data_IF_239946871529
#
_entry.id   IF_239946871529
#
_cell.length_a   1.000
_cell.length_b   1.000
_cell.length_c   1.000
_cell.angle_alpha   90.00
_cell.angle_beta   90.00
_cell.angle_gamma   90.00
#
_symmetry.space_group_name_H-M   'P 1'
#
loop_
_entity.id
_entity.type
_entity.pdbx_description
1 polymer ?
#
# COMPACT_ATOMS: atom_id res chain seq x y z
N UNK A 1 22.53 33.04 20.69
CA UNK A 1 22.06 31.63 21.42
C UNK A 1 21.91 30.96 20.24
N UNK A 2 22.36 31.38 19.20
CA UNK A 2 21.54 30.79 17.75
C UNK A 2 22.23 29.52 16.82
N UNK A 3 23.10 28.81 17.45
CA UNK A 3 23.68 27.87 16.37
C UNK A 3 24.28 26.81 16.98
N UNK A 4 23.69 26.36 18.33
CA UNK A 4 23.77 24.93 18.90
C UNK A 4 23.04 23.79 18.99
N UNK A 5 24.21 22.78 18.23
CA UNK A 5 23.82 21.24 17.56
C UNK A 5 22.66 21.37 16.58
N UNK A 6 22.99 22.56 15.25
CA UNK A 6 22.24 22.22 14.28
C UNK A 6 22.40 21.56 13.34
N UNK A 7 23.74 20.80 13.62
CA UNK A 7 24.38 19.13 12.49
C UNK A 7 23.18 18.42 12.83
N UNK A 8 22.52 18.30 14.38
CA UNK A 8 20.95 17.25 14.71
C UNK A 8 20.10 17.18 13.67
N UNK A 9 19.71 18.94 13.93
CA UNK A 9 18.74 19.21 12.62
C UNK A 9 19.03 18.69 10.98
N UNK A 10 20.35 18.85 10.84
CA UNK A 10 20.79 18.35 9.40
C UNK A 10 20.74 16.79 9.38
N UNK A 11 21.17 16.47 10.51
CA UNK A 11 20.82 14.56 10.36
C UNK A 11 19.13 14.53 9.90
N UNK A 12 18.57 14.96 11.14
CA UNK A 12 16.85 14.66 11.13
C UNK A 12 16.46 14.89 9.22
N UNK A 13 17.19 15.90 8.75
CA UNK A 13 16.47 15.87 7.56
C UNK A 13 17.05 14.99 6.53
N UNK A 14 18.50 14.89 6.44
CA UNK A 14 18.82 13.74 5.71
C UNK A 14 18.08 11.57 6.10
N UNK A 15 17.46 11.60 7.44
CA UNK A 15 16.98 10.68 7.52
C UNK A 15 15.88 10.30 7.14
N UNK A 16 15.02 12.04 6.93
CA UNK A 16 13.21 12.37 6.60
C UNK A 16 13.43 11.89 4.88
N UNK A 17 14.51 12.05 4.59
CA UNK A 17 15.02 12.29 2.97
C UNK A 17 15.14 10.65 2.20
N UNK A 18 15.98 9.72 3.33
CA UNK A 18 16.04 8.61 3.30
C UNK A 18 14.36 7.50 3.48
N UNK A 19 14.01 8.03 4.52
CA UNK A 19 12.41 7.87 5.00
C UNK A 19 11.48 7.96 3.80
N UNK A 20 11.59 9.05 2.86
CA UNK A 20 10.82 9.44 2.11
C UNK A 20 10.84 8.20 0.57
N UNK A 21 12.11 8.18 0.48
CA UNK A 21 12.72 7.54 -0.77
C UNK A 21 12.23 5.93 -0.27
N UNK A 22 12.48 5.27 0.47
CA UNK A 22 11.69 4.42 0.79
C UNK A 22 10.22 3.96 1.04
N UNK A 23 9.44 5.05 1.36
CA UNK A 23 8.40 4.83 0.85
C UNK A 23 7.68 5.18 -0.14
N UNK A 24 8.36 5.94 -1.26
CA UNK A 24 7.88 5.71 -2.44
C UNK A 24 7.92 4.67 -3.26
N UNK A 25 9.50 3.76 -2.71
CA UNK A 25 10.01 2.54 -3.47
C UNK A 25 8.68 1.29 -2.63
N UNK A 26 8.21 1.93 -1.35
CA UNK A 26 7.18 0.36 -1.22
C UNK A 26 5.83 0.71 -1.68
N UNK A 27 5.41 1.87 -1.89
CA UNK A 27 4.04 2.07 -2.83
C UNK A 27 4.07 1.67 -4.60
N UNK A 28 5.13 1.90 -4.95
CA UNK A 28 5.51 1.75 -6.36
C UNK A 28 6.44 0.05 -6.85
N UNK A 29 6.20 -0.54 -5.55
CA UNK A 29 6.99 -2.14 -6.18
C UNK A 29 5.60 -2.86 -6.13
N UNK A 30 5.69 -3.77 -6.94
CA UNK A 30 4.89 -5.21 -7.16
C UNK A 30 4.92 -6.38 -6.09
N UNK A 31 5.55 -6.05 -4.94
CA UNK A 31 5.56 -7.18 -4.54
C UNK A 31 5.33 -7.09 -2.59
N UNK A 32 4.00 -6.76 -2.77
CA UNK A 32 3.31 -6.33 -1.12
C UNK A 32 2.68 -7.94 -0.86
N UNK A 33 2.11 -8.58 -1.68
CA UNK A 33 1.82 -9.97 -1.59
C UNK A 33 3.09 -10.77 -2.71
N UNK A 34 3.28 -12.17 -2.49
CA UNK A 34 3.94 -13.02 -3.18
C UNK A 34 3.60 -14.46 -2.89
N UNK A 35 2.86 -15.12 -3.41
CA UNK A 35 1.84 -16.41 -3.22
C UNK A 35 1.83 -17.66 -4.72
N UNK A 36 1.89 -18.52 -4.57
CA UNK A 36 1.58 -19.66 -5.76
C UNK A 36 -0.10 -20.10 -5.58
N UNK A 37 -0.16 -20.28 -7.06
CA UNK A 37 -1.57 -21.02 -7.49
C UNK A 37 -1.32 -22.27 -7.77
N UNK A 38 -2.25 -23.20 -7.16
CA UNK A 38 -2.19 -24.42 -7.65
C UNK A 38 -3.17 -25.03 -8.76
N UNK A 39 -3.19 -26.08 -9.29
CA UNK A 39 -4.47 -26.17 -10.44
C UNK A 39 -4.40 -27.91 -10.64
N UNK A 40 -5.27 -28.59 -10.55
CA UNK A 40 -5.27 -30.08 -10.29
C UNK A 40 -4.45 -30.62 -11.41
N UNK A 41 -4.56 -30.23 -12.71
CA UNK A 41 -3.78 -30.62 -13.72
C UNK A 41 -2.63 -29.90 -14.15
N UNK A 42 -2.32 -29.25 -13.47
CA UNK A 42 -1.14 -28.35 -14.19
C UNK A 42 0.43 -29.19 -13.32
N UNK A 43 1.32 -29.39 -13.88
CA UNK A 43 2.82 -29.48 -14.04
C UNK A 43 3.58 -28.85 -13.15
N UNK A 44 3.31 -27.78 -13.21
CA UNK A 44 4.01 -26.60 -12.15
C UNK A 44 2.75 -25.66 -11.56
N UNK A 45 2.94 -25.09 -10.33
CA UNK A 45 2.51 -24.17 -9.84
C UNK A 45 2.74 -22.65 -10.51
N UNK A 46 1.27 -21.99 -10.54
CA UNK A 46 1.06 -20.73 -11.42
C UNK A 46 1.73 -19.90 -9.53
N UNK A 47 2.59 -18.76 -10.43
CA UNK A 47 3.32 -17.60 -9.33
C UNK A 47 2.37 -16.28 -9.72
N UNK A 48 2.32 -15.77 -8.69
CA UNK A 48 1.58 -14.46 -8.44
C UNK A 48 2.76 -13.62 -7.69
N UNK A 49 2.81 -12.52 -7.82
CA UNK A 49 2.91 -11.69 -7.32
C UNK A 49 2.43 -10.11 -7.80
N UNK A 50 1.94 -9.15 -6.20
CA UNK A 50 0.97 -7.68 -6.40
C UNK A 50 1.63 -6.93 -5.45
N UNK A 51 1.45 -5.78 -5.87
CA UNK A 51 1.50 -4.72 -4.74
C UNK A 51 0.30 -3.73 -4.84
N UNK A 52 0.21 -2.55 -4.26
CA UNK A 52 -1.01 -2.05 -3.93
C UNK A 52 -1.84 -1.45 -4.90
N UNK A 53 -1.17 -1.41 -6.40
CA UNK A 53 -2.09 -0.98 -7.78
C UNK A 53 -1.88 -1.81 -8.84
N UNK A 54 -0.10 -3.00 -9.17
CA UNK A 54 -0.45 -3.61 -10.34
C UNK A 54 0.45 -4.85 -9.69
N UNK A 55 0.76 -5.78 -10.26
CA UNK A 55 1.43 -7.21 -10.39
C UNK A 55 1.68 -7.86 -11.72
N UNK A 56 2.03 -9.12 -11.51
CA UNK A 56 1.98 -10.09 -12.76
C UNK A 56 1.69 -11.15 -12.10
N UNK A 57 1.25 -12.28 -12.83
CA UNK A 57 0.80 -13.78 -12.95
C UNK A 57 1.47 -14.58 -14.18
N UNK A 58 2.64 -15.09 -13.22
CA UNK A 58 2.94 -15.97 -14.42
C UNK A 58 2.00 -17.66 -14.54
N UNK A 59 1.60 -17.80 -15.12
CA UNK A 59 0.61 -18.75 -15.46
C UNK A 59 1.42 -19.88 -15.99
N UNK A 60 1.32 -21.21 -15.18
CA UNK A 60 2.36 -22.66 -16.39
C UNK A 60 0.87 -23.29 -16.54
N UNK A 61 0.74 -23.34 -17.97
CA UNK A 61 -0.12 -24.72 -18.73
C UNK A 61 0.16 -25.80 -19.03
N UNK A 62 0.49 -26.83 -18.65
CA UNK A 62 1.44 -27.97 -19.20
C UNK A 62 3.03 -27.53 -19.06
N UNK A 63 3.28 -27.88 -20.15
CA UNK A 63 4.75 -27.31 -20.40
C UNK A 63 4.73 -25.67 -20.74
N UNK A 64 3.51 -24.87 -21.06
CA UNK A 64 3.98 -23.74 -21.48
C UNK A 64 3.39 -22.59 -20.60
N UNK A 65 4.69 -21.67 -19.96
CA UNK A 65 4.39 -20.55 -19.36
C UNK A 65 3.44 -19.16 -19.87
N UNK A 66 2.93 -18.65 -19.28
CA UNK A 66 2.58 -17.37 -20.33
C UNK A 66 1.82 -16.19 -18.65
N UNK A 67 2.92 -14.96 -18.73
CA UNK A 67 2.96 -13.69 -18.25
C UNK A 67 1.73 -13.35 -18.43
N UNK A 68 0.59 -12.75 -17.34
CA UNK A 68 -0.29 -11.41 -17.51
C UNK A 68 0.29 -9.88 -16.46
N UNK A 69 -0.37 -8.90 -16.82
CA UNK A 69 -0.18 -7.93 -16.19
C UNK A 69 -1.69 -8.15 -15.24
N UNK A 70 -1.45 -7.66 -13.62
CA UNK A 70 -2.34 -7.46 -13.12
C UNK A 70 -2.68 -5.99 -12.41
N UNK A 71 -4.12 -5.57 -12.71
CA UNK A 71 -4.30 -4.63 -12.30
C UNK A 71 -5.30 -4.39 -11.14
N UNK A 72 -5.36 -3.76 -10.36
CA UNK A 72 -6.70 -3.91 -9.07
C UNK A 72 -7.87 -2.82 -9.75
N UNK A 73 -8.56 -4.04 -9.63
CA UNK A 73 -9.93 -3.01 -10.26
C UNK A 73 -11.43 -3.63 -8.70
N UNK A 74 -12.08 -2.17 -8.20
CA UNK A 74 -12.64 -1.76 -7.25
C UNK A 74 -14.39 -1.59 -7.17
N UNK A 75 -14.72 -2.03 -7.06
CA UNK A 75 -16.85 -1.63 -6.82
C UNK A 75 -16.87 -1.35 -5.54
N UNK A 76 -17.12 0.06 -4.97
CA UNK A 76 -17.11 0.87 -4.15
C UNK A 76 -18.47 0.55 -3.21
N UNK A 77 -19.93 -0.06 -4.52
CA UNK A 77 -20.83 0.16 -4.39
C UNK A 77 -21.58 -1.41 -3.53
N UNK A 78 -20.93 -2.67 -3.72
CA UNK A 78 -20.54 -4.03 -2.94
C UNK A 78 -19.24 -4.21 -2.32
N UNK A 79 -18.33 -2.99 -2.17
CA UNK A 79 -17.27 -3.51 -1.33
C UNK A 79 -16.59 -4.50 -1.57
N UNK A 80 -16.46 -4.41 -2.91
CA UNK A 80 -15.24 -5.72 -3.46
C UNK A 80 -14.38 -5.27 -4.32
N UNK A 81 -13.13 -5.86 -4.35
CA UNK A 81 -11.75 -5.63 -4.97
C UNK A 81 -11.27 -6.74 -5.57
N UNK A 82 -10.87 -6.88 -6.56
CA UNK A 82 -9.89 -7.88 -7.47
C UNK A 82 -8.56 -7.51 -7.94
N UNK A 83 -7.81 -8.38 -8.56
CA UNK A 83 -7.09 -8.12 -9.27
C UNK A 83 -6.95 -8.91 -10.39
N UNK A 84 -7.19 -8.37 -11.82
CA UNK A 84 -7.76 -8.69 -13.17
C UNK A 84 -6.49 -8.11 -13.97
N UNK A 85 -6.74 -9.04 -14.97
CA UNK A 85 -5.67 -9.36 -16.18
C UNK A 85 -6.20 -8.81 -17.51
N UNK A 86 -7.08 -8.34 -17.22
CA UNK A 86 -8.09 -7.19 -18.55
C UNK A 86 -7.53 -6.26 -19.11
N UNK A 87 -6.71 -5.55 -20.12
CA UNK A 87 -6.16 -4.43 -20.73
C UNK A 87 -7.26 -3.39 -20.36
N UNK A 88 -8.42 -3.60 -20.64
CA UNK A 88 -9.25 -2.00 -20.67
C UNK A 88 -10.19 -2.04 -19.20
N UNK A 89 -10.19 -0.58 -18.74
CA UNK A 89 -11.17 -0.52 -17.76
C UNK A 89 -12.38 -0.93 -17.26
N UNK A 90 -13.32 -0.54 -18.92
CA UNK A 90 -14.31 -1.14 -18.74
C UNK A 90 -14.57 -2.69 -18.51
N UNK A 91 -13.96 -3.38 -19.55
CA UNK A 91 -13.99 -4.99 -19.20
C UNK A 91 -13.29 -5.66 -18.06
N UNK A 92 -12.61 -4.88 -16.42
CA UNK A 92 -12.14 -4.90 -15.67
C UNK A 92 -13.10 -5.09 -14.80
N UNK A 93 -13.92 -3.65 -14.77
CA UNK A 93 -15.11 -3.45 -14.22
C UNK A 93 -16.74 -4.36 -14.53
N UNK A 94 -16.52 -4.74 -16.05
CA UNK A 94 -17.52 -5.91 -15.95
C UNK A 94 -16.92 -7.28 -15.76
N UNK A 95 -15.78 -7.55 -15.78
CA UNK A 95 -15.72 -8.60 -15.22
C UNK A 95 -15.91 -9.03 -13.86
N UNK A 96 -15.45 -7.89 -13.02
CA UNK A 96 -15.68 -7.94 -11.17
C UNK A 96 -16.95 -7.81 -11.14
N UNK A 97 -18.28 -7.48 -11.33
CA UNK A 97 -19.46 -7.21 -11.70
C UNK A 97 -20.24 -8.34 -12.15
N UNK A 98 -19.29 -9.57 -13.23
CA UNK A 98 -19.77 -11.04 -13.11
C UNK A 98 -19.14 -11.91 -12.03
N UNK A 99 -18.45 -11.40 -11.47
CA UNK A 99 -17.81 -12.64 -10.41
C UNK A 99 -18.46 -12.43 -9.15
N UNK A 100 -18.89 -11.28 -8.95
CA UNK A 100 -19.89 -10.73 -8.04
C UNK A 100 -21.21 -11.43 -8.00
N UNK A 101 -21.99 -11.51 -9.29
CA UNK A 101 -23.00 -12.33 -9.58
C UNK A 101 -23.02 -14.13 -10.14
N UNK A 102 -21.47 -14.09 -9.25
CA UNK A 102 -20.86 -15.62 -9.55
C UNK A 102 -21.57 -16.33 -11.42
N UNK A 103 -21.40 -15.35 -12.17
CA UNK A 103 -21.43 -15.45 -13.70
C UNK A 103 -19.96 -15.63 -14.58
N UNK A 104 -20.11 -17.03 -15.53
CA UNK A 104 -18.60 -16.90 -16.26
C UNK A 104 -18.19 -15.70 -16.86
N UNK A 105 -16.53 -16.17 -16.31
CA UNK A 105 -15.92 -14.54 -16.71
C UNK A 105 -15.16 -15.03 -18.17
N UNK A 106 -14.40 -14.25 -18.74
CA UNK A 106 -13.90 -14.08 -19.68
C UNK A 106 -12.27 -14.44 -19.27
N UNK A 107 -11.46 -15.53 -20.15
CA UNK A 107 -10.26 -15.94 -20.02
C UNK A 107 -9.39 -14.54 -20.00
N UNK A 108 -8.33 -14.19 -19.62
CA UNK A 108 -7.10 -13.75 -19.59
C UNK A 108 -6.48 -13.27 -21.46
N UNK A 109 -6.62 -12.23 -21.58
CA UNK A 109 -6.32 -11.85 -23.32
C UNK A 109 -4.82 -12.64 -23.59
N UNK A 110 -4.33 -13.85 -24.02
CA UNK A 110 -2.87 -14.44 -24.67
C UNK A 110 -3.12 -13.33 -26.05
N UNK A 111 -1.91 -12.85 -26.21
CA UNK A 111 -1.40 -12.83 -27.61
C UNK A 111 -2.19 -13.01 -28.90
N UNK A 112 -2.53 -14.32 -28.46
CA UNK A 112 -3.46 -14.56 -30.34
C UNK A 112 -4.32 -14.47 -29.82
N UNK A 113 -5.71 -14.23 -28.44
CA UNK A 113 -6.86 -13.63 -28.79
C UNK A 113 -7.07 -12.14 -28.54
N UNK A 114 -5.93 -11.42 -28.22
CA UNK A 114 -5.35 -10.05 -28.52
C UNK A 114 -6.16 -9.56 -30.24
N UNK A 115 -5.73 -9.88 -30.59
CA UNK A 115 -5.31 -9.71 -32.35
C UNK A 115 -7.08 -10.05 -32.93
N UNK A 116 -7.39 -11.14 -31.95
CA UNK A 116 -9.41 -11.39 -32.29
C UNK A 116 -9.91 -10.29 -31.64
N UNK A 117 -9.56 -10.31 -30.74
CA UNK A 117 -10.89 -8.96 -29.50
C UNK A 117 -10.58 -7.45 -30.50
N UNK A 118 -9.30 -7.29 -30.55
CA UNK A 118 -9.28 -5.74 -31.87
C UNK A 118 -10.43 -6.14 -32.77
N UNK A 119 -10.39 -7.17 -33.85
CA UNK A 119 -10.93 -7.43 -34.59
C UNK A 119 -12.54 -7.44 -34.40
N UNK A 120 -13.18 -7.28 -33.37
CA UNK A 120 -14.79 -7.79 -32.77
C UNK A 120 -15.22 -6.38 -31.76
N UNK A 121 -15.45 -5.04 -31.80
CA UNK A 121 -15.71 -4.21 -31.38
C UNK A 121 -17.30 -4.70 -30.97
N UNK A 122 -17.76 -5.69 -31.85
CA UNK A 122 -19.41 -5.97 -31.75
C UNK A 122 -19.32 -7.45 -31.01
N UNK A 123 -18.62 -7.98 -30.83
CA UNK A 123 -18.73 -9.49 -30.32
C UNK A 123 -18.48 -9.91 -29.37
N UNK A 124 -18.35 -9.04 -28.30
CA UNK A 124 -18.28 -9.28 -26.41
C UNK A 124 -19.49 -9.98 -26.23
N UNK A 125 -21.15 -10.16 -26.92
CA UNK A 125 -21.92 -10.85 -26.71
C UNK A 125 -22.09 -11.94 -27.26
N UNK A 126 -21.31 -12.56 -28.17
CA UNK A 126 -21.44 -13.66 -29.17
C UNK A 126 -20.06 -14.78 -29.15
N UNK A 127 -19.43 -14.55 -27.87
CA UNK A 127 -18.33 -15.35 -27.58
C UNK A 127 -18.71 -16.84 -26.39
N UNK A 128 -19.85 -15.69 -26.15
CA UNK A 128 -20.95 -17.16 -25.10
C UNK A 128 -21.84 -18.16 -25.46
N UNK A 129 -22.31 -17.76 -26.37
CA UNK A 129 -23.01 -18.70 -27.64
C UNK A 129 -22.25 -19.90 -28.12
N UNK A 130 -21.31 -20.04 -28.15
CA UNK A 130 -20.14 -21.34 -28.94
C UNK A 130 -19.63 -22.17 -27.81
N UNK A 131 -19.52 -22.43 -26.84
CA UNK A 131 -19.19 -23.46 -25.94
C UNK A 131 -20.39 -24.15 -25.45
N UNK A 132 -21.45 -24.76 -26.03
CA UNK A 132 -21.88 -25.98 -25.80
C UNK A 132 -21.18 -26.92 -25.04
N UNK A 133 -21.10 -26.65 -23.42
CA UNK A 133 -20.73 -27.70 -22.64
C UNK A 133 -22.02 -28.77 -22.65
N UNK A 134 -23.16 -29.72 -23.37
CA UNK A 134 -23.70 -30.56 -23.25
C UNK A 134 -23.48 -31.52 -22.37
N UNK A 135 -23.85 -31.10 -20.88
CA UNK A 135 -24.67 -31.75 -20.14
C UNK A 135 -26.25 -32.31 -19.97
N UNK A 136 -26.16 -33.52 -20.54
CA UNK A 136 -26.98 -34.38 -20.76
C UNK A 136 -27.52 -34.75 -18.87
N UNK A 137 -28.64 -33.74 -18.30
CA UNK A 137 -29.11 -34.13 -17.64
C UNK A 137 -29.40 -32.66 -16.74
N UNK A 138 -30.87 -32.75 -17.38
CA UNK A 138 -31.24 -31.18 -17.33
C UNK A 138 -32.09 -31.32 -15.99
N UNK A 139 -31.06 -30.55 -14.54
CA UNK A 139 -32.13 -29.91 -13.53
C UNK A 139 -31.34 -28.64 -13.67
N UNK A 140 -32.14 -27.81 -13.54
CA UNK A 140 -32.63 -26.29 -12.90
C UNK A 140 -32.10 -26.31 -11.86
N UNK A 141 -30.81 -25.26 -11.89
CA UNK A 141 -30.00 -24.86 -10.37
C UNK A 141 -31.23 -23.77 -10.45
N UNK A 142 -32.23 -23.85 -9.43
CA UNK A 142 -32.60 -22.73 -8.81
C UNK A 142 -31.46 -22.17 -7.63
N UNK A 143 -31.79 -20.77 -7.88
CA UNK A 143 -31.35 -19.10 -6.94
C UNK A 143 -31.95 -20.10 -5.91
N UNK A 144 -31.10 -21.10 -4.75
CA UNK A 144 -30.97 -20.80 -3.62
C UNK A 144 -30.31 -20.03 -2.63
N UNK A 145 -30.67 -19.02 -2.43
CA UNK A 145 -30.51 -18.10 -1.36
C UNK A 145 -30.20 -18.83 0.04
N UNK A 146 -28.82 -19.80 0.85
CA UNK A 146 -28.60 -19.53 1.93
C UNK A 146 -27.58 -18.62 2.25
N UNK A 147 -28.32 -18.12 3.22
CA UNK A 147 -27.55 -17.29 4.46
C UNK A 147 -26.41 -18.25 5.05
N UNK A 148 -25.41 -18.39 4.25
CA UNK A 148 -24.06 -18.90 4.87
C UNK A 148 -23.01 -17.93 4.41
N UNK A 149 -22.29 -17.60 5.65
CA UNK A 149 -21.29 -16.65 5.45
C UNK A 149 -20.43 -17.30 4.44
N UNK A 150 -20.74 -16.85 3.39
CA UNK A 150 -19.36 -17.21 2.11
C UNK A 150 -18.33 -16.64 2.63
N UNK A 151 -17.27 -17.09 2.98
CA UNK A 151 -16.05 -16.47 3.35
C UNK A 151 -15.68 -15.39 2.02
N UNK A 152 -16.31 -14.58 2.29
CA UNK A 152 -15.72 -13.44 1.33
C UNK A 152 -14.55 -13.31 0.55
N UNK A 153 -14.24 -14.18 -0.32
CA UNK A 153 -12.48 -14.02 -0.98
C UNK A 153 -12.08 -13.12 -1.57
N UNK A 154 -12.48 -11.96 -1.80
CA UNK A 154 -12.32 -10.65 -2.37
C UNK A 154 -11.57 -9.79 -1.07
N UNK A 155 -11.09 -8.89 -1.41
CA UNK A 155 -10.44 -7.61 -1.29
C UNK A 155 -11.90 -6.80 -0.81
N UNK A 156 -11.73 -6.50 0.12
CA UNK A 156 -12.79 -5.63 0.93
C UNK A 156 -12.10 -4.30 0.76
N UNK A 157 -12.77 -3.49 -0.34
CA UNK A 157 -12.74 -2.25 -0.54
C UNK A 157 -12.25 -1.24 0.29
N UNK A 158 -12.92 -1.16 1.28
CA UNK A 158 -12.76 -0.14 2.67
C UNK A 158 -11.15 -0.36 2.93
N UNK A 159 -10.75 -1.64 3.42
CA UNK A 159 -9.15 -2.15 3.93
C UNK A 159 -8.07 -1.11 2.69
N UNK A 160 -8.24 -1.78 1.33
CA UNK A 160 -7.12 -1.25 0.61
C UNK A 160 -7.25 0.47 0.40
N UNK A 161 -8.70 0.60 0.16
CA UNK A 161 -8.48 2.62 -0.07
C UNK A 161 -7.96 2.81 1.11
N UNK A 162 -8.75 2.16 3.01
CA UNK A 162 -7.67 3.01 3.76
C UNK A 162 -6.33 2.89 3.70
N UNK A 163 -5.73 1.48 3.22
CA UNK A 163 -4.08 1.46 3.18
C UNK A 163 -4.13 2.78 2.36
N UNK A 164 -4.06 2.65 1.30
CA UNK A 164 -3.58 4.05 -0.11
C UNK A 164 -3.74 4.77 0.79
N UNK A 165 -4.88 5.93 1.56
CA UNK A 165 -4.85 7.25 2.26
C UNK A 165 -4.05 7.13 2.91
N UNK A 166 -4.09 5.96 4.11
CA UNK A 166 -3.08 6.47 5.09
C UNK A 166 -1.44 6.97 4.41
N UNK A 167 -0.72 5.84 3.77
CA UNK A 167 0.39 5.72 3.04
C UNK A 167 0.92 6.66 2.44
N UNK A 168 -0.97 7.48 1.96
CA UNK A 168 -0.27 9.07 1.10
C UNK A 168 -0.47 10.04 2.40
N UNK A 169 -0.87 9.88 3.55
CA UNK A 169 -0.64 10.82 4.56
C UNK A 169 0.26 10.91 4.85
N UNK A 170 1.23 9.53 4.99
CA UNK A 170 2.38 9.27 6.00
C UNK A 170 3.71 10.31 4.82
N UNK A 171 3.22 9.91 3.39
CA UNK A 171 4.54 10.37 2.60
C UNK A 171 4.31 11.75 2.21
N UNK A 172 2.96 12.34 2.41
CA UNK A 172 2.74 13.79 2.98
C UNK A 172 3.24 14.43 3.94
N UNK A 173 2.92 13.95 5.22
CA UNK A 173 3.66 14.18 6.85
C UNK A 173 5.56 13.94 6.72
N UNK A 174 5.48 12.95 6.22
CA UNK A 174 7.38 12.75 5.77
C UNK A 174 7.70 13.94 4.96
N UNK A 175 7.04 14.21 3.83
CA UNK A 175 7.68 15.27 3.58
C UNK A 175 7.34 16.55 3.66
N UNK A 176 6.28 17.07 4.58
CA UNK A 176 6.22 18.10 5.45
C UNK A 176 7.69 18.19 6.42
N UNK A 177 7.96 17.32 7.37
CA UNK A 177 8.96 16.94 8.22
C UNK A 177 10.13 17.24 7.37
N UNK A 178 10.44 16.58 6.18
CA UNK A 178 11.98 17.00 5.54
C UNK A 178 11.88 18.70 5.58
N UNK A 179 10.86 19.25 4.43
CA UNK A 179 10.95 20.68 4.45
C UNK A 179 11.18 21.17 5.68
N UNK A 180 10.05 21.10 6.88
CA UNK A 180 10.70 21.80 8.31
C UNK A 180 11.96 21.64 8.69
N UNK A 181 12.45 20.02 8.48
CA UNK A 181 13.64 20.14 9.04
C UNK A 181 14.98 20.57 8.48
N UNK A 182 14.72 21.24 7.10
CA UNK A 182 15.79 22.36 6.15
C UNK A 182 15.57 23.48 6.93
N UNK A 183 13.99 24.23 6.64
CA UNK A 183 14.03 25.39 7.05
C UNK A 183 14.45 25.41 8.47
N UNK A 184 14.35 24.75 9.12
CA UNK A 184 15.09 25.15 10.84
C UNK A 184 16.29 25.28 10.53
N UNK A 185 16.93 24.64 10.19
CA UNK A 185 18.73 24.65 9.69
C UNK A 185 18.49 26.07 9.53
N UNK A 186 17.69 26.56 7.96
CA UNK A 186 18.50 27.55 7.89
C UNK A 186 17.56 29.27 8.28
N UNK A 187 16.75 29.00 8.93
CA UNK A 187 15.36 30.46 8.85
C UNK A 187 15.70 30.70 10.60
N UNK A 188 15.84 29.57 11.58
CA UNK A 188 15.21 29.15 12.59
C UNK A 188 14.23 30.17 12.89
N UNK A 189 12.68 29.66 12.26
CA UNK A 189 10.98 30.18 12.51
C UNK A 189 11.08 30.60 13.97
N UNK A 190 10.40 31.34 14.14
CA UNK A 190 9.84 31.87 15.65
C UNK A 190 8.43 31.13 16.02
N UNK A 191 7.86 30.62 14.42
CA UNK A 191 6.09 30.30 14.72
C UNK A 191 5.81 29.08 15.56
N UNK A 192 5.35 28.61 16.21
CA UNK A 192 4.89 27.01 16.87
C UNK A 192 5.37 25.73 15.87
N UNK A 193 4.23 25.85 15.15
CA UNK A 193 4.33 24.87 14.10
C UNK A 193 5.39 24.92 12.90
N UNK A 194 6.19 25.78 13.11
CA UNK A 194 7.53 25.84 12.10
C UNK A 194 8.84 25.63 13.08
N UNK A 195 8.50 25.44 14.11
CA UNK A 195 9.93 25.31 15.09
C UNK A 195 9.96 23.94 15.12
N UNK A 196 10.76 23.20 16.32
CA UNK A 196 11.24 21.99 16.33
C UNK A 196 10.37 21.30 17.20
N UNK A 197 9.38 22.08 17.39
CA UNK A 197 8.22 21.67 17.91
C UNK A 197 7.03 20.65 16.83
N UNK A 198 7.01 21.12 16.06
CA UNK A 198 6.30 21.15 14.61
C UNK A 198 6.69 19.46 14.09
N UNK A 199 8.26 19.64 14.44
CA UNK A 199 9.07 18.41 13.61
C UNK A 199 9.05 17.13 14.81
N UNK A 200 8.45 17.40 15.72
CA UNK A 200 8.03 15.98 16.83
C UNK A 200 6.71 15.81 16.36
N UNK A 201 5.43 16.96 16.16
CA UNK A 201 4.36 16.61 15.50
C UNK A 201 4.11 15.50 13.80
N UNK A 202 5.11 16.47 13.41
CA UNK A 202 4.90 15.59 11.88
C UNK A 202 5.66 14.22 11.83
N UNK A 203 7.07 14.03 12.47
CA UNK A 203 7.17 13.16 12.49
C UNK A 203 5.99 11.90 13.17
N UNK A 204 5.76 12.22 14.71
CA UNK A 204 4.37 11.17 15.02
C UNK A 204 3.30 10.76 14.55
N UNK A 205 2.92 12.14 13.30
CA UNK A 205 2.04 11.81 12.90
C UNK A 205 2.21 10.91 11.60
N UNK A 206 3.46 10.51 11.01
CA UNK A 206 4.05 9.50 9.67
C UNK A 206 3.60 9.09 10.51
N UNK A 207 4.37 8.49 11.82
CA UNK A 207 4.67 6.70 12.23
C UNK A 207 3.26 6.63 12.26
N UNK A 208 2.19 7.52 13.24
CA UNK A 208 0.82 6.86 13.08
C UNK A 208 0.64 6.37 12.26
N UNK A 209 0.25 6.67 10.85
CA UNK A 209 -0.07 6.55 10.06
C UNK A 209 0.94 5.43 9.28
N UNK A 210 1.86 5.29 9.30
CA UNK A 210 2.81 4.07 8.92
C UNK A 210 2.22 2.43 10.01
N UNK A 211 2.04 3.15 11.14
CA UNK A 211 1.47 1.65 12.18
C UNK A 211 0.03 1.25 11.59
N UNK A 212 -0.91 2.72 11.18
CA UNK A 212 -2.00 2.08 10.97
C UNK A 212 -2.17 1.55 9.19
N UNK A 213 -1.26 1.55 8.29
CA UNK A 213 -0.57 1.33 6.97
C UNK A 213 -0.76 -0.59 7.47
N UNK A 214 0.34 -0.44 8.36
CA UNK A 214 0.58 -2.32 8.50
C UNK A 214 -0.20 -3.09 9.27
N UNK A 215 -1.40 -2.47 9.96
CA UNK A 215 -2.36 -2.67 10.43
C UNK A 215 -3.19 -3.49 10.03
N UNK A 216 -3.84 -1.81 8.70
CA UNK A 216 -5.00 -2.50 8.19
C UNK A 216 -4.35 -3.53 6.94
N UNK A 217 -3.27 -3.48 6.55
CA UNK A 217 -3.12 -4.04 5.56
C UNK A 217 -2.68 -5.66 6.04
N UNK A 218 -2.29 -5.84 7.27
CA UNK A 218 -2.55 -7.01 8.23
C UNK A 218 -3.13 -7.95 8.22
N UNK A 219 -4.61 -7.05 8.97
CA UNK A 219 -5.50 -7.76 9.06
C UNK A 219 -6.05 -8.41 7.82
N UNK A 220 -5.79 -7.53 6.73
CA UNK A 220 -6.82 -7.84 5.34
C UNK A 220 -5.74 -9.26 5.11
N UNK A 221 -4.47 -9.55 5.24
CA UNK A 221 -3.94 -10.42 5.00
C UNK A 221 -4.31 -12.07 5.63
N UNK A 222 -4.31 -11.76 6.67
CA UNK A 222 -5.22 -12.75 7.67
C UNK A 222 -6.49 -13.35 7.72
N UNK A 223 -7.33 -12.47 7.53
CA UNK A 223 -8.63 -12.57 7.00
C UNK A 223 -9.02 -13.04 5.50
N UNK A 224 -8.03 -12.60 4.93
CA UNK A 224 -8.80 -13.07 3.06
C UNK A 224 -7.82 -13.57 2.12
N UNK A 225 -6.73 -12.60 2.14
CA UNK A 225 -5.48 -13.02 0.95
C UNK A 225 -4.63 -14.04 1.24
N UNK A 226 -4.61 -14.47 2.92
CA UNK A 226 -3.64 -16.29 3.34
C UNK A 226 -4.11 -17.13 2.50
N UNK A 227 -5.92 -17.16 2.50
CA UNK A 227 -6.82 -18.26 2.03
C UNK A 227 -6.90 -17.92 0.39
N UNK A 228 -7.71 -16.77 0.18
CA UNK A 228 -7.40 -16.64 -1.27
C UNK A 228 -6.80 -14.99 -1.64
N UNK A 229 -6.21 -15.49 -2.69
CA UNK A 229 -5.30 -13.88 -3.48
C UNK A 229 -5.95 -12.86 -3.93
N UNK A 230 -7.27 -13.34 -3.98
CA UNK A 230 -8.34 -12.48 -4.74
C UNK A 230 -8.35 -12.08 -6.44
N UNK A 231 -7.51 -13.09 -6.95
CA UNK A 231 -7.71 -12.83 -8.93
C UNK A 231 -8.80 -13.82 -9.40
N UNK A 232 -9.04 -13.12 -10.45
CA UNK A 232 -9.95 -13.45 -11.42
C UNK A 232 -10.32 -15.07 -11.30
N UNK A 233 -8.99 -15.56 -11.77
CA UNK A 233 -8.77 -17.25 -11.83
C UNK A 233 -8.94 -18.54 -10.41
N UNK A 234 -8.98 -17.44 -9.28
CA UNK A 234 -9.17 -17.84 -8.14
C UNK A 234 -10.28 -17.58 -7.17
N UNK A 235 -11.16 -16.71 -7.88
CA UNK A 235 -12.18 -16.44 -7.75
C UNK A 235 -13.72 -16.70 -8.90
N UNK A 236 -13.29 -17.52 -9.80
CA UNK A 236 -13.95 -17.89 -10.85
C UNK A 236 -14.21 -19.12 -10.41
N UNK A 237 -16.41 -19.33 -10.79
CA UNK A 237 -16.98 -20.31 -10.53
C UNK A 237 -17.17 -21.27 -11.81
N UNK A 238 -16.64 -22.37 -12.23
CA UNK A 238 -15.72 -23.21 -10.99
C UNK A 238 -14.40 -23.35 -11.01
N UNK A 239 -14.15 -22.96 -9.81
CA UNK A 239 -12.59 -22.66 -8.97
C UNK A 239 -11.77 -23.40 -9.96
N UNK A 240 -10.39 -22.91 -10.70
CA UNK A 240 -9.66 -23.70 -10.99
C UNK A 240 -8.35 -23.72 -10.56
N UNK A 241 -8.21 -22.96 -9.90
CA UNK A 241 -6.96 -22.60 -9.17
C UNK A 241 -7.42 -22.52 -7.77
N UNK A 242 -6.62 -22.69 -6.79
CA UNK A 242 -6.56 -22.91 -5.12
C UNK A 242 -5.20 -22.25 -4.64
N UNK A 243 -5.31 -21.01 -3.66
CA UNK A 243 -3.92 -20.53 -3.11
C UNK A 243 -3.91 -20.61 -1.63
N UNK A 244 -4.80 -21.51 -1.25
CA UNK A 244 -5.08 -21.60 0.20
C UNK A 244 -3.92 -21.70 0.82
N UNK A 245 -3.51 -20.97 2.23
CA UNK A 245 -1.68 -20.63 2.98
C UNK A 245 -0.64 -20.87 1.66
N UNK A 246 -0.69 -20.71 0.72
CA UNK A 246 0.13 -20.24 -0.46
C UNK A 246 0.77 -18.85 -0.16
N UNK A 247 -0.13 -18.06 0.14
CA UNK A 247 0.05 -16.59 0.44
C UNK A 247 1.44 -16.33 0.96
N UNK A 248 2.32 -14.86 0.81
CA UNK A 248 3.07 -14.77 1.92
C UNK A 248 2.94 -13.12 1.69
N UNK A 249 3.18 -12.53 2.85
CA UNK A 249 3.32 -11.17 2.84
C UNK A 249 5.14 -11.04 1.89
N UNK A 250 4.95 -9.74 0.59
CA UNK A 250 5.86 -9.31 0.25
C UNK A 250 7.02 -8.55 0.93
N UNK A 251 8.26 -8.43 -0.14
CA UNK A 251 9.09 -7.55 1.15
C UNK A 251 8.35 -5.45 0.99
N UNK A 252 7.74 -5.63 -0.05
CA UNK A 252 7.09 -3.79 0.01
C UNK A 252 6.38 -3.54 1.26
N UNK A 253 6.05 -4.39 1.73
CA UNK A 253 4.96 -4.78 3.04
C UNK A 253 6.41 -4.06 4.20
N UNK A 254 7.23 -5.26 4.06
CA UNK A 254 8.44 -5.20 5.64
C UNK A 254 9.18 -4.02 5.57
N UNK A 255 9.42 -3.25 3.99
CA UNK A 255 10.20 -2.24 4.08
C UNK A 255 9.80 -0.96 5.21
N UNK A 256 8.04 -1.03 5.02
CA UNK A 256 7.32 0.29 5.91
C UNK A 256 8.37 0.11 7.29
N UNK A 257 8.53 -0.35 7.97
CA UNK A 257 9.52 -0.48 9.24
C UNK A 257 10.47 0.08 8.92
N UNK A 258 11.07 0.05 7.71
CA UNK A 258 12.53 1.05 8.25
C UNK A 258 12.12 2.37 8.61
N UNK A 259 11.00 3.20 7.51
CA UNK A 259 10.90 4.81 7.62
C UNK A 259 10.16 4.50 8.82
N UNK A 260 9.55 3.62 8.94
CA UNK A 260 8.83 3.65 11.19
C UNK A 260 10.27 3.92 12.06
N UNK A 261 11.00 3.21 11.71
CA UNK A 261 12.57 3.37 12.76
C UNK A 261 13.10 4.48 12.55
N UNK A 262 12.90 5.31 11.19
CA UNK A 262 13.65 6.51 10.79
C UNK A 262 12.90 7.61 11.68
N UNK A 263 11.31 7.47 11.72
CA UNK A 263 10.49 8.84 12.27
C UNK A 263 10.67 8.98 13.74
N UNK A 264 10.77 7.27 14.69
CA UNK A 264 11.33 6.93 15.56
C UNK A 264 12.91 7.98 16.43
N UNK A 265 14.28 7.22 15.21
CA UNK A 265 15.28 7.76 15.68
C UNK A 265 15.50 9.29 15.78
N UNK A 266 14.43 9.90 14.35
CA UNK A 266 14.58 11.38 14.67
C UNK A 266 13.71 12.16 15.56
N UNK A 267 12.47 11.46 16.56
CA UNK A 267 12.07 11.96 17.73
C UNK A 267 12.97 11.88 18.49
N UNK A 268 14.02 10.76 18.51
CA UNK A 268 15.22 10.42 19.81
C UNK A 268 16.36 11.33 19.71
N UNK A 269 16.89 11.71 18.03
CA UNK A 269 17.68 12.94 17.78
C UNK A 269 17.40 14.23 18.66
N UNK A 270 16.08 14.58 18.06
CA UNK A 270 15.23 15.80 18.69
C UNK A 270 15.42 15.58 20.26
N UNK A 271 15.03 15.00 20.79
CA UNK A 271 14.25 14.53 22.58
C UNK A 271 16.22 15.07 22.94
N UNK A 272 17.37 14.04 22.17
CA UNK A 272 18.66 14.62 22.36
C UNK A 272 19.46 15.50 22.27
N UNK A 273 18.70 16.37 21.85
CA UNK A 273 19.52 17.72 21.01
C UNK A 273 18.72 18.78 22.51
N UNK A 274 17.28 18.05 22.61
CA UNK A 274 16.60 19.14 23.81
C UNK A 274 17.65 19.04 25.37
N UNK A 275 17.68 17.69 25.27
CA UNK A 275 19.08 17.01 26.60
C UNK A 275 20.04 18.01 26.40
N UNK A 276 20.89 18.38 25.72
CA UNK A 276 21.83 18.50 25.49
C UNK A 276 21.65 20.16 25.66
N UNK A 277 20.91 20.73 25.41
CA UNK A 277 20.53 22.33 25.25
C UNK A 277 20.15 22.73 27.47
N UNK A 278 19.20 21.61 27.75
CA UNK A 278 18.92 22.00 29.12
C UNK A 278 20.26 21.72 29.80
N UNK A 279 21.22 20.80 29.43
CA UNK A 279 22.47 20.74 30.56
C UNK A 279 23.58 21.84 30.15
N UNK A 280 23.44 22.42 29.46
CA UNK A 280 24.21 24.10 29.41
C UNK A 280 23.13 24.74 30.28
N UNK A 281 23.86 25.28 31.15
CA UNK A 281 23.23 26.13 32.46
C UNK A 281 23.05 27.11 31.57
N UNK A 282 22.00 28.49 31.56
CA UNK A 282 21.76 29.57 31.14
C UNK A 282 22.98 30.61 31.60
N UNK A 283 23.60 31.32 30.81
CA UNK A 283 24.88 31.77 30.75
C UNK A 283 24.14 32.85 31.99
N UNK A 284 25.19 33.12 33.34
CA UNK A 284 24.40 33.81 34.58
C UNK A 284 24.23 35.10 33.87
N UNK A 285 22.81 35.54 34.00
CA UNK A 285 22.14 36.94 33.55
C UNK A 285 23.15 37.89 35.14
N UNK A 286 23.89 38.91 33.99
CA UNK A 286 24.23 39.90 35.02
C UNK A 286 23.25 41.15 34.77
N UNK A 287 22.82 40.85 35.62
CA UNK A 287 21.51 41.94 35.96
C UNK A 287 22.30 43.16 36.64
N UNK A 288 23.08 43.87 35.69
CA UNK A 288 23.48 45.34 35.87
C UNK A 288 22.35 46.19 36.64
N UNK A 289 22.80 46.23 38.18
CA UNK A 289 21.69 47.41 38.35
C UNK A 289 21.88 48.47 38.15
N UNK A 290 21.07 49.37 37.41
CA UNK A 290 21.28 50.81 36.55
C UNK A 290 21.59 51.63 38.26
N UNK A 291 21.94 51.40 38.77
CA UNK A 291 21.77 52.61 40.34
C UNK A 291 23.36 52.44 40.81
N UNK A 292 24.65 52.06 39.98
CA UNK A 292 25.77 52.58 40.58
C UNK A 292 26.00 53.98 39.66
N UNK A 293 25.97 55.02 40.47
CA UNK A 293 26.39 56.28 40.11
C UNK A 293 27.45 56.55 40.36
N UNK A 294 28.02 55.20 40.69
CA UNK A 294 29.77 55.29 41.28
C UNK A 294 31.00 55.47 40.38
N UNK A 295 30.06 55.14 38.96
CA UNK A 295 31.65 54.98 37.80
C UNK A 295 31.97 55.93 37.34
N UNK A 296 31.51 57.39 37.04
CA UNK A 296 31.79 59.11 36.88
C UNK A 296 32.48 60.01 37.54
N UNK A 297 33.33 59.48 38.02
CA UNK A 297 34.21 60.85 38.99
C UNK A 297 35.50 59.66 39.53
N UNK A 298 35.91 60.21 38.25
CA UNK A 298 37.62 59.74 38.28
C UNK A 298 38.12 59.92 36.53
#
# INVERSE_FOLDING_TARGET
>A
MAKTHWAIIFVTFLISCISLAILIVSICTSYWIVASAKHQSATRDSEVHYGLFSGSLSKYVLSSGSNYDLTITCDYGEGACIYSCQQSENARQDELRRILNKEPVLTCPTARNAARFLRSSDAGKAMFDGVDIQNDNGTIMQKQGNDQPDNEQYIISGYWASTVTFISFSIIFTTFSAILSIVNVIFNPVELIFNIFGLYVWNALSATSMILVLILWGVLFDTSLQYNIAITDTLQSPTPYSSDGLATMGYSCWIIFAPLTFCVVNISLLLFRKYLIEKRAPPPTITVERNDYTIMLY
#
